data_IF_484528232800
#
_entry.id   IF_484528232800
#
_cell.length_a   1.000
_cell.length_b   1.000
_cell.length_c   1.000
_cell.angle_alpha   90.00
_cell.angle_beta   90.00
_cell.angle_gamma   90.00
#
_symmetry.space_group_name_H-M   'P 1'
#
loop_
_entity.id
_entity.type
_entity.pdbx_description
1 polymer ?
#
# COMPACT_ATOMS: atom_id res chain seq x y z
N UNK A 1 -2.44 -6.85 43.93
CA UNK A 1 -2.97 -7.40 42.91
C UNK A 1 -4.15 -6.61 42.06
N UNK A 2 -4.77 -6.03 42.73
CA UNK A 2 -6.46 -5.44 42.21
C UNK A 2 -5.93 -4.56 40.66
N UNK A 3 -4.79 -3.33 41.00
CA UNK A 3 -4.62 -2.75 40.29
C UNK A 3 -4.35 -3.29 38.82
N UNK A 4 -3.76 -4.81 38.57
CA UNK A 4 -3.71 -5.44 37.60
C UNK A 4 -4.82 -5.84 36.71
N UNK A 5 -5.72 -5.75 37.10
CA UNK A 5 -6.99 -6.61 36.94
C UNK A 5 -7.71 -5.25 36.15
N UNK A 6 -7.55 -4.04 36.78
CA UNK A 6 -8.48 -2.64 36.53
C UNK A 6 -7.94 -2.40 34.51
N UNK A 7 -6.32 -2.48 35.06
CA UNK A 7 -5.74 -2.28 32.89
C UNK A 7 -6.04 -4.10 32.26
N UNK A 8 -6.48 -4.53 32.51
CA UNK A 8 -6.81 -6.17 31.78
C UNK A 8 -8.16 -5.75 30.93
N UNK A 9 -8.90 -5.16 32.29
CA UNK A 9 -10.45 -5.23 32.03
C UNK A 9 -10.45 -4.14 30.96
N UNK A 10 -10.07 -2.49 31.48
CA UNK A 10 -9.81 -1.65 30.46
C UNK A 10 -9.31 -1.88 28.99
N UNK A 11 -8.32 -2.59 28.72
CA UNK A 11 -7.97 -2.69 27.33
C UNK A 11 -8.80 -3.56 26.49
N UNK A 12 -9.36 -4.43 27.34
CA UNK A 12 -10.65 -5.38 26.42
C UNK A 12 -11.81 -4.46 26.43
N UNK A 13 -11.92 -3.61 27.48
CA UNK A 13 -13.16 -2.65 26.73
C UNK A 13 -12.99 -1.68 25.67
N UNK A 14 -11.68 -1.11 25.45
CA UNK A 14 -11.09 -0.06 24.30
C UNK A 14 -11.18 -1.53 23.11
N UNK A 15 -10.62 -2.43 23.00
CA UNK A 15 -10.60 -3.17 21.69
C UNK A 15 -12.09 -3.47 20.83
N UNK A 16 -13.04 -3.81 22.11
CA UNK A 16 -14.37 -3.71 21.94
C UNK A 16 -15.33 -2.64 21.17
N UNK A 17 -14.69 -1.44 22.08
CA UNK A 17 -15.28 -0.07 21.59
C UNK A 17 -14.67 -0.06 20.13
N UNK A 18 -13.33 -0.09 19.89
CA UNK A 18 -12.50 0.28 18.59
C UNK A 18 -12.72 -0.54 18.03
N UNK A 19 -13.33 -2.30 17.58
CA UNK A 19 -13.55 -2.55 16.91
C UNK A 19 -15.15 -2.52 16.22
N UNK A 20 -16.09 -1.83 17.33
CA UNK A 20 -17.29 -1.85 16.87
C UNK A 20 -17.09 -0.61 15.91
N UNK A 21 -16.62 1.00 16.49
CA UNK A 21 -16.19 2.03 15.94
C UNK A 21 -16.03 1.70 14.19
N UNK A 22 -14.88 0.93 13.75
CA UNK A 22 -14.53 0.71 13.25
C UNK A 22 -15.29 0.13 11.84
N UNK A 23 -15.96 -1.20 12.60
CA UNK A 23 -16.96 -1.54 11.73
C UNK A 23 -18.04 -0.77 11.50
N UNK A 24 -18.79 -0.23 12.36
CA UNK A 24 -19.77 1.56 11.97
C UNK A 24 -18.94 2.26 10.76
N UNK A 25 -17.69 2.41 10.84
CA UNK A 25 -16.76 3.37 9.75
C UNK A 25 -16.56 2.70 8.39
N UNK A 26 -16.54 1.40 8.50
CA UNK A 26 -16.26 0.71 7.20
C UNK A 26 -17.86 0.84 6.73
N UNK A 27 -18.39 0.21 7.00
CA UNK A 27 -19.95 0.14 6.58
C UNK A 27 -20.94 1.20 6.16
N UNK A 28 -20.71 2.62 6.69
CA UNK A 28 -20.89 3.86 6.71
C UNK A 28 -20.17 4.60 5.48
N UNK A 29 -18.97 4.33 5.29
CA UNK A 29 -18.37 4.81 4.33
C UNK A 29 -18.56 3.74 3.25
N UNK A 30 -18.61 2.77 3.41
CA UNK A 30 -19.03 1.70 1.73
C UNK A 30 -20.68 2.22 1.30
N UNK A 31 -21.35 2.82 2.50
CA UNK A 31 -23.03 3.45 1.87
C UNK A 31 -22.49 4.77 1.44
N UNK A 32 -21.49 5.44 1.87
CA UNK A 32 -21.59 6.56 1.49
C UNK A 32 -20.67 6.78 -0.30
N UNK A 33 -19.98 5.88 -0.08
CA UNK A 33 -19.69 5.48 -1.50
C UNK A 33 -20.28 5.01 -2.73
N UNK A 34 -21.34 3.82 -2.62
CA UNK A 34 -22.16 3.06 -3.18
C UNK A 34 -23.41 5.01 -3.52
N UNK A 35 -23.62 5.62 -2.97
CA UNK A 35 -24.04 6.86 -3.01
C UNK A 35 -23.52 8.01 -4.11
N UNK A 36 -22.40 8.30 -3.84
CA UNK A 36 -21.99 9.03 -4.10
C UNK A 36 -20.82 8.43 -5.36
N UNK A 37 -21.07 7.14 -6.20
CA UNK A 37 -21.28 6.66 -7.11
C UNK A 37 -21.96 6.72 -8.06
N UNK A 38 -23.67 6.61 -7.67
CA UNK A 38 -24.86 6.63 -8.34
C UNK A 38 -25.15 8.25 -8.56
N UNK A 39 -24.82 9.07 -7.24
CA UNK A 39 -24.73 10.22 -7.94
C UNK A 39 -23.90 11.10 -8.76
N UNK A 40 -22.69 10.07 -9.05
CA UNK A 40 -21.52 10.54 -10.02
C UNK A 40 -22.17 10.18 -11.56
N UNK A 41 -22.74 9.00 -11.67
CA UNK A 41 -23.38 8.56 -12.59
C UNK A 41 -24.48 9.32 -13.26
N UNK A 42 -25.66 9.30 -12.55
CA UNK A 42 -26.68 10.45 -12.22
C UNK A 42 -25.94 11.83 -13.18
N UNK A 43 -24.77 12.74 -12.43
CA UNK A 43 -24.54 13.54 -13.44
C UNK A 43 -23.98 13.67 -14.23
N UNK A 44 -22.69 12.47 -14.73
CA UNK A 44 -22.88 12.55 -15.93
C UNK A 44 -24.09 12.03 -16.94
N UNK A 45 -25.48 11.03 -16.83
CA UNK A 45 -26.28 10.90 -17.59
C UNK A 45 -26.87 12.11 -17.79
N UNK A 46 -27.37 12.68 -16.67
CA UNK A 46 -27.89 14.23 -16.94
C UNK A 46 -27.35 15.14 -17.56
N UNK A 47 -25.92 15.59 -17.42
CA UNK A 47 -25.29 16.61 -18.23
C UNK A 47 -24.94 16.30 -19.50
N UNK A 48 -25.27 15.10 -20.35
CA UNK A 48 -25.04 14.15 -21.57
C UNK A 48 -26.45 14.48 -21.81
N UNK A 49 -27.83 14.17 -21.29
CA UNK A 49 -29.02 14.78 -22.20
C UNK A 49 -29.25 16.19 -22.30
N UNK A 50 -28.41 16.70 -21.46
CA UNK A 50 -28.67 18.49 -21.69
C UNK A 50 -27.77 19.14 -21.78
N UNK A 51 -26.79 18.60 -22.65
CA UNK A 51 -26.37 18.91 -23.85
C UNK A 51 -26.66 18.44 -25.10
N UNK A 52 -26.81 19.83 -25.84
CA UNK A 52 -27.96 19.76 -27.18
C UNK A 52 -26.50 19.58 -28.60
N UNK A 53 -25.34 19.58 -27.69
CA UNK A 53 -24.24 19.03 -29.48
C UNK A 53 -23.61 17.56 -28.45
N UNK A 54 -24.51 17.13 -26.96
CA UNK A 54 -23.16 16.05 -26.60
C UNK A 54 -21.67 16.52 -26.41
N UNK A 55 -21.37 17.82 -26.03
CA UNK A 55 -19.97 18.05 -25.80
C UNK A 55 -20.59 19.08 -24.36
N UNK A 56 -19.52 18.78 -23.54
CA UNK A 56 -19.40 19.43 -22.21
C UNK A 56 -18.58 20.38 -21.88
N UNK A 57 -19.11 20.94 -21.33
CA UNK A 57 -18.38 22.39 -21.28
C UNK A 57 -17.37 21.75 -20.25
N UNK A 58 -16.03 22.82 -19.91
CA UNK A 58 -15.10 22.82 -19.49
C UNK A 58 -14.95 22.55 -17.87
N UNK A 59 -16.30 23.82 -17.27
CA UNK A 59 -16.69 23.70 -16.42
C UNK A 59 -17.13 22.83 -15.55
N UNK A 60 -17.89 22.57 -15.83
CA UNK A 60 -18.90 20.93 -15.93
C UNK A 60 -18.01 19.34 -15.84
N UNK A 61 -17.10 19.88 -16.75
CA UNK A 61 -16.30 18.40 -17.05
C UNK A 61 -15.54 18.39 -15.40
N UNK A 62 -14.64 19.37 -15.10
CA UNK A 62 -14.16 19.70 -13.89
C UNK A 62 -14.73 19.64 -12.90
N UNK A 63 -16.34 20.20 -12.88
CA UNK A 63 -17.48 19.64 -11.55
C UNK A 63 -17.34 18.09 -11.74
N UNK A 64 -17.40 17.23 -12.33
CA UNK A 64 -17.58 15.99 -12.46
C UNK A 64 -16.20 15.03 -12.14
N UNK A 65 -15.70 15.88 -12.44
CA UNK A 65 -13.82 15.32 -12.28
C UNK A 65 -14.00 15.45 -10.67
N UNK A 66 -14.17 16.72 -9.88
CA UNK A 66 -14.08 16.62 -8.32
C UNK A 66 -15.01 15.62 -7.85
N UNK A 67 -15.89 15.56 -8.42
CA UNK A 67 -16.70 14.61 -7.92
C UNK A 67 -16.20 12.60 -8.25
N UNK A 68 -15.43 12.72 -9.26
CA UNK A 68 -14.92 11.59 -9.70
C UNK A 68 -13.82 11.20 -8.15
N UNK A 69 -13.39 12.48 -8.45
CA UNK A 69 -12.04 12.38 -7.38
C UNK A 69 -12.43 11.83 -5.96
N UNK A 70 -13.63 12.71 -5.66
CA UNK A 70 -14.20 12.47 -4.35
C UNK A 70 -14.52 10.91 -3.77
N UNK A 71 -15.04 10.36 -5.18
CA UNK A 71 -15.63 8.83 -5.36
C UNK A 71 -14.08 8.06 -4.88
N UNK A 72 -12.49 8.73 -5.75
CA UNK A 72 -11.04 8.12 -5.26
C UNK A 72 -11.08 8.05 -4.18
N UNK A 73 -11.46 9.38 -3.21
CA UNK A 73 -11.23 9.17 -2.30
C UNK A 73 -11.24 8.51 -1.33
N UNK A 74 -12.95 7.92 -1.17
CA UNK A 74 -13.38 7.06 -0.22
C UNK A 74 -13.36 5.86 -0.63
N UNK A 75 -12.69 5.53 -1.70
CA UNK A 75 -12.02 4.17 -1.75
C UNK A 75 -10.73 3.88 -1.61
N UNK A 76 -10.04 4.83 -1.24
CA UNK A 76 -8.51 4.62 -0.69
C UNK A 76 -8.40 5.10 0.40
N UNK A 77 -9.52 5.64 1.43
CA UNK A 77 -10.08 5.78 2.98
C UNK A 77 -10.41 4.26 3.48
N UNK A 78 -11.08 3.94 2.45
CA UNK A 78 -11.76 2.75 2.72
C UNK A 78 -10.84 1.71 2.86
N UNK A 79 -9.94 1.59 2.44
CA UNK A 79 -9.14 0.63 1.93
C UNK A 79 -8.38 0.98 3.28
N UNK A 80 -7.43 2.12 3.55
CA UNK A 80 -6.76 2.20 4.78
C UNK A 80 -7.33 2.00 6.24
N UNK A 81 -8.97 1.98 6.27
CA UNK A 81 -9.35 1.91 7.38
C UNK A 81 -9.45 0.51 7.29
N UNK A 82 -9.65 -0.25 6.82
CA UNK A 82 -9.84 -1.84 6.22
C UNK A 82 -8.18 -2.51 7.01
N UNK A 83 -7.21 -1.78 6.55
CA UNK A 83 -5.49 -2.19 6.70
C UNK A 83 -5.58 -2.18 8.76
N UNK A 84 -6.40 -1.18 8.83
CA UNK A 84 -5.94 -0.54 9.96
C UNK A 84 -7.22 -1.18 11.35
N UNK A 85 -8.36 -2.04 10.37
CA UNK A 85 -9.05 -3.37 11.03
C UNK A 85 -8.25 -4.39 11.27
N UNK A 86 -7.74 -4.86 9.96
CA UNK A 86 -6.61 -6.22 9.92
C UNK A 86 -5.36 -6.22 10.84
N UNK A 87 -4.53 -5.30 10.73
CA UNK A 87 -3.57 -5.05 11.75
C UNK A 87 -3.07 -4.65 13.13
N UNK A 88 -4.28 -4.03 13.08
CA UNK A 88 -4.39 -2.96 14.76
C UNK A 88 -3.17 -1.91 15.08
N UNK A 89 -2.18 -2.09 13.78
CA UNK A 89 -0.91 -0.71 14.03
C UNK A 89 -1.01 0.04 12.65
N UNK A 90 -1.13 0.99 13.07
CA UNK A 90 -0.91 2.02 12.16
C UNK A 90 0.24 2.32 12.03
N UNK A 91 1.23 2.28 11.06
CA UNK A 91 2.38 2.93 10.85
C UNK A 91 2.40 4.11 10.73
N UNK A 92 3.49 5.05 11.10
CA UNK A 92 3.19 6.65 10.79
C UNK A 92 3.80 6.79 9.54
N UNK A 93 4.11 5.93 8.78
CA UNK A 93 4.07 5.92 7.18
C UNK A 93 2.88 6.27 6.64
N UNK A 94 2.15 5.44 7.12
CA UNK A 94 0.75 5.43 6.56
C UNK A 94 -0.27 6.85 6.62
N UNK A 95 -0.27 7.08 7.81
CA UNK A 95 -0.44 8.72 8.16
C UNK A 95 -0.25 10.14 7.12
N UNK A 96 1.39 9.80 7.14
CA UNK A 96 1.78 10.65 6.24
C UNK A 96 1.72 10.50 4.99
N UNK A 97 1.34 9.34 4.20
CA UNK A 97 0.50 9.01 2.89
C UNK A 97 -0.37 9.44 2.45
N UNK A 98 -1.53 9.23 3.45
CA UNK A 98 -3.04 9.48 3.66
C UNK A 98 -3.11 11.33 3.70
N UNK A 99 -1.54 12.64 4.40
CA UNK A 99 -1.74 13.29 4.55
C UNK A 99 -1.26 14.37 2.87
N UNK A 100 -0.13 13.43 2.86
CA UNK A 100 0.68 13.84 1.15
C UNK A 100 -1.20 13.63 -0.08
N UNK A 101 -1.63 12.54 0.19
CA UNK A 101 -3.07 12.37 -0.50
C UNK A 101 -3.85 13.35 -0.27
N UNK A 102 -4.10 13.64 0.99
CA UNK A 102 -5.05 14.63 1.13
C UNK A 102 -4.62 16.28 0.28
N UNK A 103 -3.65 16.69 0.22
CA UNK A 103 -3.14 18.07 -0.06
C UNK A 103 -3.17 18.00 -1.12
N UNK A 104 -2.31 17.06 -1.97
CA UNK A 104 -2.46 16.46 -3.59
C UNK A 104 -3.88 16.82 -4.13
N UNK A 105 -4.83 16.50 -3.65
CA UNK A 105 -6.36 16.56 -4.30
C UNK A 105 -6.87 17.87 -3.64
N UNK A 106 -6.61 18.93 -2.52
CA UNK A 106 -6.82 20.12 -2.54
C UNK A 106 -6.00 21.24 -3.56
N UNK A 107 -5.10 20.40 -4.34
CA UNK A 107 -4.15 21.15 -5.00
C UNK A 107 -4.88 21.44 -6.20
N UNK A 108 -5.10 19.77 -6.87
CA UNK A 108 -6.22 19.24 -8.31
C UNK A 108 -7.51 19.93 -7.94
N UNK A 109 -8.18 20.70 -7.05
CA UNK A 109 -9.80 21.24 -7.11
C UNK A 109 -9.47 22.65 -6.61
N UNK A 110 -8.12 22.98 -6.72
CA UNK A 110 -7.96 24.56 -6.51
C UNK A 110 -8.27 25.54 -7.97
N UNK A 111 -8.75 26.00 -7.65
CA UNK A 111 -9.04 27.67 -8.62
C UNK A 111 -8.06 28.58 -8.34
N UNK A 112 -6.64 28.60 -9.37
CA UNK A 112 -6.08 29.27 -8.92
C UNK A 112 -6.27 31.11 -9.19
N UNK A 113 -7.13 31.45 -9.22
CA UNK A 113 -7.90 32.42 -9.93
C UNK A 113 -8.20 33.46 -8.52
N UNK A 114 -8.51 32.76 -7.86
CA UNK A 114 -9.08 33.21 -6.13
C UNK A 114 -8.27 33.15 -5.45
N UNK A 115 -6.92 32.76 -5.92
CA UNK A 115 -5.39 33.12 -4.99
C UNK A 115 -4.56 33.60 -5.09
N UNK A 116 -3.65 34.50 -4.57
CA UNK A 116 -3.02 35.15 -4.31
C UNK A 116 -1.46 34.37 -4.02
N UNK A 117 -0.38 34.92 -4.97
CA UNK A 117 0.78 34.10 -5.04
C UNK A 117 1.11 33.64 -4.17
N UNK A 118 1.26 34.91 -2.73
CA UNK A 118 1.58 34.24 -1.43
C UNK A 118 0.95 32.94 -0.79
N UNK A 119 -0.17 33.06 -0.79
CA UNK A 119 -1.67 31.80 -0.75
C UNK A 119 -0.99 30.36 -1.01
N UNK A 120 -0.39 30.70 -2.32
CA UNK A 120 0.19 29.21 -3.65
C UNK A 120 1.41 28.97 -2.98
N UNK A 121 2.53 30.08 -2.61
CA UNK A 121 3.61 29.77 -1.84
C UNK A 121 3.55 29.03 -0.89
N UNK A 122 2.62 29.44 -0.11
CA UNK A 122 2.53 28.69 1.41
C UNK A 122 2.29 27.18 1.43
N UNK A 123 1.14 27.46 0.53
CA UNK A 123 0.45 25.72 -0.29
C UNK A 123 1.59 24.69 -0.67
N UNK A 124 2.99 25.51 -1.05
CA UNK A 124 3.73 24.80 -2.06
C UNK A 124 4.92 24.18 -1.10
N UNK A 125 5.27 25.26 0.19
CA UNK A 125 5.55 25.21 1.18
C UNK A 125 5.56 23.97 2.32
N UNK A 126 3.93 23.57 2.56
CA UNK A 126 3.21 23.13 3.41
C UNK A 126 3.56 21.08 2.47
N UNK A 127 3.35 21.51 1.46
CA UNK A 127 3.54 20.45 0.47
C UNK A 127 5.35 19.56 0.21
N UNK A 128 6.47 20.89 0.80
CA UNK A 128 7.68 20.15 0.49
C UNK A 128 7.62 19.85 2.32
N UNK A 129 7.31 20.44 3.09
CA UNK A 129 7.50 19.87 4.41
C UNK A 129 7.47 18.39 4.65
N UNK A 130 5.67 18.31 4.15
CA UNK A 130 5.45 16.99 4.25
C UNK A 130 6.00 15.53 3.24
N UNK A 131 6.63 16.18 2.45
CA UNK A 131 7.59 15.63 1.06
C UNK A 131 8.57 15.27 2.02
N UNK A 132 9.25 16.20 2.80
CA UNK A 132 10.85 16.27 3.19
C UNK A 132 10.67 14.94 4.37
N UNK A 133 9.29 15.27 5.74
CA UNK A 133 8.74 14.52 6.31
C UNK A 133 8.86 12.95 6.57
N UNK A 134 8.22 12.68 5.30
CA UNK A 134 7.93 11.08 5.04
C UNK A 134 9.29 11.01 4.34
N UNK A 135 10.39 11.22 3.85
CA UNK A 135 11.47 11.22 3.39
C UNK A 135 12.30 10.78 4.72
N UNK A 136 12.14 11.28 6.12
CA UNK A 136 13.03 11.57 6.68
C UNK A 136 12.99 9.97 7.56
N UNK A 137 11.32 9.58 7.67
CA UNK A 137 10.85 8.70 8.02
C UNK A 137 11.39 7.18 7.43
N UNK A 138 11.24 7.61 6.34
CA UNK A 138 11.71 6.67 5.33
C UNK A 138 13.52 6.11 5.13
N UNK A 139 14.08 7.18 5.59
CA UNK A 139 15.54 7.22 5.79
C UNK A 139 15.82 6.84 7.33
N UNK A 140 15.10 7.05 8.40
CA UNK A 140 15.07 6.63 9.31
C UNK A 140 15.10 4.97 10.18
N UNK A 141 14.10 4.01 8.96
CA UNK A 141 13.67 2.63 9.21
C UNK A 141 12.52 2.37 9.09
N UNK A 142 11.61 3.83 8.92
CA UNK A 142 10.30 3.55 9.12
C UNK A 142 9.79 2.19 8.02
N UNK A 143 10.13 1.60 7.76
CA UNK A 143 9.67 0.45 6.42
C UNK A 143 9.15 -1.18 7.31
N UNK A 144 7.88 -0.56 8.13
CA UNK A 144 7.14 -1.92 8.34
C UNK A 144 5.81 -2.54 7.60
N UNK A 145 5.95 -1.13 6.42
CA UNK A 145 4.51 -1.53 5.98
C UNK A 145 4.39 -1.97 4.64
N UNK A 146 5.80 -2.58 4.46
CA UNK A 146 5.08 -3.60 2.77
C UNK A 146 4.89 -4.91 3.33
N UNK A 147 4.06 -5.19 2.93
CA UNK A 147 4.14 -6.93 2.74
C UNK A 147 5.05 -7.81 1.85
N UNK A 148 6.24 -8.24 2.44
CA UNK A 148 6.92 -9.21 1.87
C UNK A 148 6.02 -10.01 1.60
N UNK A 149 5.63 -10.40 0.54
CA UNK A 149 5.34 -11.29 0.15
C UNK A 149 6.30 -12.46 -0.14
N UNK A 150 6.51 -13.60 1.10
CA UNK A 150 6.98 -14.61 1.40
C UNK A 150 6.89 -15.78 0.29
N UNK A 151 6.60 -15.81 -0.73
CA UNK A 151 7.01 -16.98 -1.30
C UNK A 151 6.84 -18.25 -0.81
N UNK A 152 5.97 -19.14 0.06
CA UNK A 152 6.34 -20.14 0.71
C UNK A 152 6.32 -21.06 -0.84
N UNK A 153 7.39 -21.80 -0.91
CA UNK A 153 7.74 -23.14 -2.18
C UNK A 153 6.98 -23.94 -1.45
N UNK A 154 6.01 -24.62 -1.99
CA UNK A 154 5.48 -25.91 -1.65
C UNK A 154 6.14 -26.99 -2.78
N UNK A 155 6.94 -27.59 -1.98
CA UNK A 155 7.28 -29.09 -2.42
C UNK A 155 6.07 -29.56 -3.07
N UNK A 156 6.00 -29.36 -4.09
CA UNK A 156 4.90 -30.99 -5.02
C UNK A 156 5.96 -31.97 -5.16
N UNK A 157 5.42 -33.29 -4.39
CA UNK A 157 6.02 -34.56 -4.61
C UNK A 157 5.02 -35.06 -5.92
N UNK A 158 5.64 -35.92 -6.93
CA UNK A 158 4.81 -36.27 -8.26
C UNK A 158 5.64 -37.99 -7.28
N UNK A 159 4.53 -38.90 -7.49
CA UNK A 159 4.81 -40.31 -7.58
C UNK A 159 4.21 -40.46 -9.02
N UNK A 160 5.30 -41.14 -10.08
CA UNK A 160 4.79 -42.07 -10.97
C UNK A 160 5.18 -43.11 -11.08
N UNK A 161 4.06 -44.31 -11.90
CA UNK A 161 4.13 -45.50 -11.99
C UNK A 161 4.46 -46.13 -13.36
N UNK A 162 5.60 -46.33 -13.53
CA UNK A 162 5.93 -46.93 -14.80
C UNK A 162 5.41 -48.72 -15.04
N UNK A 163 5.02 -48.63 -15.80
CA UNK A 163 4.34 -50.24 -16.44
C UNK A 163 5.23 -50.75 -17.78
N UNK A 164 5.84 -52.03 -17.60
CA UNK A 164 6.81 -52.43 -18.18
C UNK A 164 6.01 -53.45 -19.30
N UNK A 165 6.73 -53.52 -20.15
CA UNK A 165 5.90 -54.38 -21.52
C UNK A 165 5.36 -55.98 -21.36
N UNK A 166 5.93 -56.62 -20.20
CA UNK A 166 5.52 -58.11 -19.75
C UNK A 166 4.20 -57.95 -18.89
N UNK A 167 3.71 -56.32 -18.59
CA UNK A 167 2.42 -56.59 -17.63
C UNK A 167 3.14 -56.70 -15.95
N UNK A 168 4.26 -55.93 -15.65
CA UNK A 168 4.27 -56.06 -14.02
C UNK A 168 4.71 -54.60 -13.95
N UNK A 169 4.58 -53.65 -13.06
CA UNK A 169 4.59 -52.82 -12.42
C UNK A 169 6.18 -52.63 -11.68
N UNK A 170 6.37 -51.68 -11.67
CA UNK A 170 8.08 -51.41 -10.84
C UNK A 170 8.28 -49.92 -10.81
N UNK A 171 7.88 -49.82 -9.72
CA UNK A 171 7.63 -47.97 -9.32
C UNK A 171 9.06 -47.27 -8.91
N UNK A 172 9.40 -46.87 -9.89
CA UNK A 172 11.22 -45.75 -9.97
C UNK A 172 11.09 -44.18 -9.56
N UNK A 173 11.69 -44.29 -8.28
CA UNK A 173 11.31 -42.55 -8.11
C UNK A 173 12.84 -41.81 -8.92
N UNK A 174 12.20 -41.00 -9.77
CA UNK A 174 13.66 -39.89 -10.55
C UNK A 174 13.30 -38.47 -10.11
N UNK A 175 13.85 -37.63 -9.03
CA UNK A 175 13.82 -36.60 -9.24
C UNK A 175 13.77 -35.74 -10.17
N UNK A 176 12.87 -35.41 -11.37
CA UNK A 176 13.20 -34.17 -11.65
C UNK A 176 12.59 -32.74 -11.73
N UNK A 177 13.56 -31.88 -11.92
CA UNK A 177 13.29 -30.57 -11.82
C UNK A 177 12.10 -30.15 -12.84
N UNK A 178 11.44 -29.95 -12.78
CA UNK A 178 10.63 -28.86 -13.99
C UNK A 178 10.28 -27.39 -13.62
N UNK A 179 11.51 -26.38 -14.33
CA UNK A 179 11.23 -25.22 -13.79
C UNK A 179 9.74 -24.80 -14.93
N UNK A 180 9.22 -24.79 -13.46
CA UNK A 180 8.15 -23.52 -14.27
C UNK A 180 8.10 -22.30 -14.58
N UNK A 181 7.90 -22.02 -15.61
CA UNK A 181 7.85 -20.68 -16.20
C UNK A 181 6.69 -20.26 -16.06
N UNK A 182 6.24 -19.50 -15.07
CA UNK A 182 4.69 -18.61 -15.01
C UNK A 182 4.87 -17.15 -14.71
N UNK A 183 5.09 -16.56 -16.08
CA UNK A 183 5.43 -15.14 -15.96
C UNK A 183 4.12 -14.68 -15.29
N UNK A 184 4.63 -13.66 -13.99
CA UNK A 184 3.31 -12.65 -13.67
C UNK A 184 4.63 -11.63 -13.64
N UNK A 185 4.18 -10.62 -14.82
CA UNK A 185 4.63 -8.80 -15.06
C UNK A 185 4.76 -8.54 -14.12
N UNK A 186 5.84 -8.08 -13.22
CA UNK A 186 5.92 -6.58 -12.17
C UNK A 186 6.50 -5.70 -13.00
N UNK A 187 6.54 -4.90 -13.39
CA UNK A 187 7.27 -3.43 -13.83
C UNK A 187 7.95 -3.01 -12.68
N UNK A 188 9.34 -3.42 -12.67
CA UNK A 188 10.23 -2.54 -11.45
C UNK A 188 10.75 -1.06 -11.72
N UNK A 189 10.46 -0.42 -10.80
CA UNK A 189 10.86 0.82 -11.10
C UNK A 189 12.23 0.69 -10.61
N UNK A 190 13.42 0.67 -11.34
CA UNK A 190 14.76 1.07 -10.85
C UNK A 190 15.08 1.82 -10.23
N UNK A 191 15.63 1.48 -8.51
CA UNK A 191 16.32 2.47 -7.60
C UNK A 191 17.65 1.04 -7.56
N UNK A 192 18.41 1.08 -7.87
CA UNK A 192 19.91 0.64 -7.49
C UNK A 192 20.21 1.57 -6.76
N UNK A 193 20.12 1.94 -5.53
CA UNK A 193 20.51 2.33 -4.46
C UNK A 193 21.15 1.02 -3.50
N UNK A 194 22.16 0.58 -3.24
CA UNK A 194 22.82 -0.57 -2.17
C UNK A 194 22.92 0.63 -1.14
N UNK A 195 21.76 0.38 -0.27
CA UNK A 195 22.24 0.46 1.13
C UNK A 195 22.89 -0.44 2.03
N UNK A 196 24.30 -0.08 2.64
CA UNK A 196 25.38 -0.58 3.32
C UNK A 196 25.14 -0.36 4.26
N UNK A 197 25.02 -1.31 5.35
CA UNK A 197 24.93 -0.25 6.86
C UNK A 197 25.70 -0.51 7.53
N UNK A 198 26.38 0.09 8.49
CA UNK A 198 27.15 0.23 9.38
C UNK A 198 27.91 -1.00 9.74
N UNK A 199 27.07 -1.46 9.83
CA UNK A 199 27.54 -3.23 10.31
C UNK A 199 27.76 -4.16 9.65
N UNK A 200 27.64 -3.86 8.03
CA UNK A 200 28.46 -4.60 6.97
C UNK A 200 29.99 -3.96 6.86
N UNK A 201 30.22 -2.54 6.92
CA UNK A 201 31.36 -2.13 7.01
C UNK A 201 32.79 -2.61 8.08
N UNK A 202 31.81 -3.35 9.37
CA UNK A 202 32.65 -3.81 10.32
C UNK A 202 33.00 -5.26 9.73
N UNK A 203 32.12 -6.23 9.24
CA UNK A 203 32.11 -7.50 8.84
C UNK A 203 33.43 -7.58 7.24
N UNK A 204 33.23 -6.48 6.47
CA UNK A 204 34.05 -6.59 5.57
C UNK A 204 35.66 -6.25 6.15
N UNK A 205 35.81 -5.47 6.84
CA UNK A 205 36.96 -5.27 7.46
C UNK A 205 37.89 -6.56 8.33
N UNK A 206 36.64 -6.93 8.80
CA UNK A 206 37.40 -7.75 9.85
C UNK A 206 37.50 -9.69 8.47
N UNK A 207 36.98 -9.39 7.45
CA UNK A 207 37.36 -10.75 6.33
C UNK A 207 38.40 -9.95 5.67
N UNK A 208 38.74 -8.96 5.91
CA UNK A 208 39.84 -8.62 4.82
C UNK A 208 40.89 -8.41 5.74
N UNK A 209 41.14 -8.47 7.16
CA UNK A 209 42.20 -8.54 8.12
C UNK A 209 42.16 -10.14 8.20
N UNK A 210 41.05 -11.12 7.97
CA UNK A 210 41.25 -12.31 7.92
C UNK A 210 41.84 -13.16 7.24
N UNK A 211 42.16 -12.36 5.34
CA UNK A 211 42.66 -12.53 4.66
C UNK A 211 44.04 -12.35 4.34
N UNK A 212 44.61 -11.11 5.15
CA UNK A 212 45.98 -10.61 5.21
C UNK A 212 46.84 -11.19 6.16
N UNK A 213 46.15 -11.85 7.20
CA UNK A 213 46.66 -12.86 8.13
C UNK A 213 46.92 -14.21 7.57
N UNK A 214 46.23 -14.79 6.68
CA UNK A 214 46.58 -16.05 5.68
C UNK A 214 47.63 -16.26 4.73
N UNK A 215 47.64 -15.02 4.09
CA UNK A 215 48.57 -14.43 2.71
C UNK A 215 50.15 -14.81 3.67
N UNK A 216 50.40 -14.57 4.98
CA UNK A 216 51.89 -14.37 5.53
C UNK A 216 52.08 -15.50 6.09
N UNK A 217 51.90 -16.84 6.10
CA UNK A 217 52.18 -17.86 6.69
C UNK A 217 52.69 -18.56 5.93
#
# INVERSE_FOLDING_TARGET
>A
MEERKSTVRLNNAVKVVERYIIKTLIGLMSLLLIIATVQLGYMVIKSILESDVFILDLNVLMDLFGVFLLVLIGIELLDTIKVYFKKHDIHVEVVMLVALIAIARKIILLDFDKYSGLEVLGIASIVIALSLGYYFIKKAGGCGFWPRDRKTVKDVVIEETEFDDDGKTRIAERKKTLKEKNTEEQVEPDIRSKYSGPKDAIIERKIQSEKDSKDKK
#
